data_IF_863012727349
#
_entry.id   IF_863012727349
#
_cell.length_a   1.000
_cell.length_b   1.000
_cell.length_c   1.000
_cell.angle_alpha   90.00
_cell.angle_beta   90.00
_cell.angle_gamma   90.00
#
_symmetry.space_group_name_H-M   'P 1'
#
loop_
_entity.id
_entity.type
_entity.pdbx_description
1 polymer ?
#
# COMPACT_ATOMS: atom_id res chain seq x y z
N UNK A 1 -9.39 28.24 2.81
CA UNK A 1 -9.29 27.40 3.82
C UNK A 1 -7.90 26.06 3.52
N UNK A 2 -7.22 26.21 4.16
CA UNK A 2 -5.98 24.92 4.21
C UNK A 2 -6.86 23.32 5.04
N UNK A 3 -7.20 22.63 3.97
CA UNK A 3 -7.23 21.17 3.97
C UNK A 3 -6.39 20.61 5.03
N UNK A 4 -6.64 20.40 6.07
CA UNK A 4 -5.72 19.87 6.97
C UNK A 4 -5.56 18.18 6.57
N UNK A 5 -4.65 17.70 5.54
CA UNK A 5 -4.43 17.08 5.79
C UNK A 5 -4.40 16.08 6.86
N UNK A 6 -5.41 14.94 7.26
CA UNK A 6 -5.43 14.25 8.02
C UNK A 6 -4.66 13.54 8.05
N UNK A 7 -3.39 12.97 9.04
CA UNK A 7 -1.91 12.48 9.20
C UNK A 7 -2.10 10.64 8.47
N UNK A 8 -2.07 10.48 7.47
CA UNK A 8 -2.26 8.65 6.95
C UNK A 8 -1.96 8.10 8.11
N UNK A 9 -2.60 7.51 8.68
CA UNK A 9 -2.36 6.73 10.31
C UNK A 9 -2.78 5.29 10.02
N UNK A 10 -1.51 4.26 9.82
CA UNK A 10 -2.20 2.92 10.02
C UNK A 10 -1.87 2.54 11.83
N UNK A 11 -2.35 1.65 11.98
CA UNK A 11 -2.87 1.05 13.27
C UNK A 11 -2.98 -0.47 13.54
N UNK A 12 -2.38 -1.05 14.56
CA UNK A 12 -2.90 -2.49 14.19
C UNK A 12 -1.62 -3.34 15.29
N UNK A 13 -1.90 -4.80 15.26
CA UNK A 13 -1.26 -5.50 15.96
C UNK A 13 -0.53 -6.07 14.59
N UNK A 14 1.05 -6.37 15.13
CA UNK A 14 1.82 -6.39 13.76
C UNK A 14 3.05 -7.25 15.02
N UNK A 15 3.64 -8.64 14.37
CA UNK A 15 4.70 -9.51 14.75
C UNK A 15 5.99 -8.45 14.53
N UNK A 16 6.89 -8.45 15.16
CA UNK A 16 8.19 -7.29 15.56
C UNK A 16 9.19 -8.44 15.42
N UNK A 17 10.27 -7.92 14.65
CA UNK A 17 11.96 -8.26 15.07
C UNK A 17 12.66 -7.06 14.84
N UNK A 18 13.03 -7.06 15.86
CA UNK A 18 14.09 -5.95 15.92
C UNK A 18 15.63 -6.68 15.85
N UNK A 19 16.64 -5.35 15.34
CA UNK A 19 17.97 -5.79 15.49
C UNK A 19 18.41 -6.03 16.77
N UNK A 20 19.25 -6.00 17.18
CA UNK A 20 20.01 -6.24 18.08
C UNK A 20 21.03 -5.34 18.13
N UNK A 21 21.06 -4.45 19.43
CA UNK A 21 22.25 -3.39 19.62
C UNK A 21 23.41 -3.69 19.05
N UNK A 22 24.06 -5.24 19.65
CA UNK A 22 25.33 -5.77 19.69
C UNK A 22 25.67 -5.78 18.16
N UNK A 23 27.27 -5.54 17.95
CA UNK A 23 27.80 -5.93 16.37
C UNK A 23 28.31 -7.08 16.79
N UNK A 24 26.87 -8.47 16.72
CA UNK A 24 26.95 -9.56 15.88
C UNK A 24 25.77 -10.32 16.00
N UNK A 25 25.09 -9.18 15.06
CA UNK A 25 23.94 -10.31 14.14
C UNK A 25 23.30 -11.21 14.82
N UNK A 26 22.66 -10.83 16.23
CA UNK A 26 20.99 -11.59 16.38
C UNK A 26 20.17 -10.58 15.91
N UNK A 27 19.01 -10.72 15.37
CA UNK A 27 17.66 -10.57 15.42
C UNK A 27 17.18 -10.98 16.47
N UNK A 28 16.16 -9.77 17.40
CA UNK A 28 15.77 -10.61 18.73
C UNK A 28 14.71 -11.64 18.52
N UNK A 29 14.19 -11.98 19.29
CA UNK A 29 13.04 -12.71 19.10
C UNK A 29 11.88 -11.98 18.70
N UNK A 30 10.59 -12.48 18.09
CA UNK A 30 9.40 -12.16 17.55
C UNK A 30 8.46 -11.80 18.29
N UNK A 31 8.47 -10.53 18.57
CA UNK A 31 7.42 -10.08 19.77
C UNK A 31 6.06 -8.70 19.10
N UNK A 32 5.02 -9.56 19.75
CA UNK A 32 3.26 -8.91 18.97
C UNK A 32 3.37 -8.04 20.07
N UNK A 33 3.27 -6.37 18.69
CA UNK A 33 3.03 -5.11 19.35
C UNK A 33 1.72 -4.43 18.67
N UNK A 34 1.15 -3.52 19.47
CA UNK A 34 0.61 -2.57 18.89
C UNK A 34 1.06 -1.55 18.36
N UNK A 35 0.86 -1.13 16.65
CA UNK A 35 1.98 -0.70 15.76
C UNK A 35 1.04 0.88 15.43
N UNK A 36 1.65 1.94 15.55
CA UNK A 36 1.45 3.17 15.19
C UNK A 36 2.22 3.57 14.07
N UNK A 37 1.84 3.85 12.87
CA UNK A 37 2.63 4.53 11.52
C UNK A 37 2.38 5.51 11.12
N UNK A 38 2.50 6.55 11.16
CA UNK A 38 2.31 7.93 10.98
C UNK A 38 3.19 8.44 10.15
N UNK A 39 2.73 8.94 9.13
CA UNK A 39 3.35 10.17 7.92
C UNK A 39 3.94 11.37 8.44
N UNK A 40 5.20 11.80 8.80
CA UNK A 40 5.79 12.83 9.07
C UNK A 40 5.78 13.72 8.10
N UNK A 41 4.80 14.83 7.91
CA UNK A 41 5.11 16.03 6.93
C UNK A 41 6.18 16.57 7.27
N UNK A 42 7.65 16.53 6.92
CA UNK A 42 8.60 17.72 6.73
C UNK A 42 8.98 17.77 6.06
N UNK A 43 8.72 19.42 5.25
CA UNK A 43 8.69 20.00 4.36
C UNK A 43 9.86 20.49 4.55
N UNK A 44 10.67 20.53 5.82
CA UNK A 44 12.18 21.50 5.66
C UNK A 44 13.21 20.48 5.30
N UNK A 45 12.86 18.82 4.79
CA UNK A 45 13.89 18.01 4.13
C UNK A 45 13.72 17.99 2.64
N UNK A 46 13.74 18.98 2.23
CA UNK A 46 13.40 18.81 0.69
C UNK A 46 12.58 18.32 -0.22
N UNK A 47 10.92 18.18 1.08
CA UNK A 47 10.07 16.97 0.44
C UNK A 47 10.75 15.26 1.15
N UNK A 48 11.19 14.97 1.05
CA UNK A 48 11.56 13.80 1.14
C UNK A 48 10.56 13.05 2.37
N UNK A 49 10.33 11.58 1.57
CA UNK A 49 8.88 11.05 2.78
C UNK A 49 9.75 10.73 3.88
N UNK A 50 9.05 10.72 5.45
CA UNK A 50 9.39 10.79 6.70
C UNK A 50 8.33 9.73 7.30
N UNK A 51 8.27 8.82 7.83
CA UNK A 51 7.65 8.34 8.56
C UNK A 51 8.02 8.14 10.06
N UNK A 52 7.53 7.59 11.01
CA UNK A 52 7.40 7.34 12.57
C UNK A 52 6.81 6.12 12.75
N UNK A 53 7.53 4.44 13.56
CA UNK A 53 6.23 3.69 13.84
C UNK A 53 6.66 3.78 15.56
N UNK A 54 5.52 4.29 15.84
CA UNK A 54 5.40 3.86 17.16
C UNK A 54 5.26 2.73 17.76
N UNK A 55 5.69 1.54 18.67
CA UNK A 55 5.43 0.40 19.10
C UNK A 55 5.52 -0.04 20.92
N UNK A 56 4.15 -0.27 20.88
CA UNK A 56 3.03 -0.45 22.18
C UNK A 56 3.13 -1.66 22.62
N UNK A 57 3.19 -1.75 24.00
CA UNK A 57 2.87 -3.56 24.08
C UNK A 57 1.11 -3.64 23.98
N UNK A 58 0.36 -3.09 24.22
CA UNK A 58 -0.47 -3.34 23.85
C UNK A 58 -1.66 -2.03 23.40
N UNK A 59 -2.64 -2.20 22.94
CA UNK A 59 -3.81 -1.20 22.28
C UNK A 59 -4.50 -0.07 23.63
N UNK A 60 -4.46 -0.90 24.30
CA UNK A 60 -4.93 0.04 25.58
C UNK A 60 -3.71 0.64 26.28
N UNK A 61 -2.31 0.75 26.20
CA UNK A 61 -0.85 1.08 26.82
C UNK A 61 -1.23 2.81 25.61
N UNK A 62 -1.49 2.42 24.26
CA UNK A 62 -1.33 3.59 23.26
C UNK A 62 -2.43 4.55 23.81
N UNK A 63 -3.58 4.11 23.78
CA UNK A 63 -4.97 4.88 24.14
C UNK A 63 -4.46 5.86 25.77
N UNK A 64 -3.80 5.33 26.94
CA UNK A 64 -3.88 5.62 28.07
C UNK A 64 -1.98 6.20 27.96
N UNK A 65 -1.11 5.94 27.93
CA UNK A 65 -0.20 6.33 28.21
C UNK A 65 1.19 6.11 26.90
N UNK A 66 1.61 7.33 26.30
CA UNK A 66 2.84 7.11 25.43
C UNK A 66 4.10 6.99 25.80
N UNK A 67 4.26 7.21 26.97
CA UNK A 67 5.83 6.77 27.50
C UNK A 67 6.53 5.86 27.32
N UNK A 68 5.75 4.36 27.23
CA UNK A 68 6.40 3.12 27.30
C UNK A 68 6.30 2.80 25.93
N UNK A 69 6.74 3.37 24.77
CA UNK A 69 6.86 2.99 23.33
C UNK A 69 8.23 3.07 22.75
N UNK A 70 8.37 1.90 21.84
CA UNK A 70 9.57 1.92 21.08
C UNK A 70 9.12 2.79 19.43
N UNK A 71 10.22 4.00 19.19
CA UNK A 71 9.78 4.54 18.37
C UNK A 71 11.08 4.05 17.24
N UNK A 72 10.38 4.00 15.93
CA UNK A 72 11.45 4.07 15.02
C UNK A 72 10.94 5.08 13.95
N UNK A 73 12.34 6.39 13.81
CA UNK A 73 11.87 7.12 12.95
C UNK A 73 12.65 6.43 11.24
N UNK A 74 11.79 6.07 10.23
CA UNK A 74 11.65 5.52 9.34
C UNK A 74 12.33 6.60 8.11
N UNK A 75 13.48 6.74 8.29
CA UNK A 75 14.09 8.02 7.16
C UNK A 75 14.80 7.46 6.00
N UNK A 76 15.06 7.63 4.68
CA UNK A 76 15.71 7.31 3.71
C UNK A 76 15.62 5.59 3.90
N UNK A 77 14.56 5.22 3.67
CA UNK A 77 14.07 3.93 3.42
C UNK A 77 14.23 3.68 1.77
N UNK A 78 14.85 2.39 1.18
CA UNK A 78 15.31 2.28 -0.30
C UNK A 78 14.05 1.20 -0.57
N UNK A 79 13.62 0.14 0.18
CA UNK A 79 12.79 -0.98 -0.35
C UNK A 79 12.04 -1.50 1.17
N UNK A 80 10.60 -1.59 0.48
CA UNK A 80 9.80 -2.75 1.51
C UNK A 80 9.49 -3.90 0.96
N UNK A 81 9.65 -5.11 1.13
CA UNK A 81 9.48 -6.22 0.44
C UNK A 81 9.15 -7.19 1.43
N UNK A 82 8.86 -8.33 1.07
CA UNK A 82 8.51 -9.86 1.20
C UNK A 82 10.28 -10.05 1.97
N UNK A 83 10.17 -11.02 3.09
CA UNK A 83 11.47 -12.03 3.95
C UNK A 83 11.00 -13.16 3.67
N UNK A 84 12.04 -14.12 3.50
CA UNK A 84 12.08 -15.18 3.59
C UNK A 84 12.03 -15.21 5.34
N UNK A 85 11.32 -15.92 5.92
CA UNK A 85 11.40 -16.04 7.45
C UNK A 85 10.44 -18.08 8.02
N UNK A 86 11.39 -18.59 8.47
CA UNK A 86 11.21 -19.77 8.96
C UNK A 86 9.79 -20.17 9.86
N UNK A 87 9.32 -19.05 10.56
CA UNK A 87 8.70 -18.93 11.91
C UNK A 87 7.18 -17.72 11.31
N UNK A 88 7.37 -16.83 10.52
CA UNK A 88 6.47 -16.15 9.88
C UNK A 88 6.61 -16.09 8.52
N UNK A 89 5.54 -16.87 7.91
CA UNK A 89 5.33 -16.75 6.46
C UNK A 89 5.39 -15.66 5.57
N UNK A 90 4.54 -14.90 6.24
CA UNK A 90 4.39 -13.40 5.80
C UNK A 90 5.26 -12.36 5.99
N UNK A 91 6.34 -12.23 6.38
CA UNK A 91 7.56 -11.54 7.16
C UNK A 91 7.63 -10.79 6.13
N UNK A 92 7.75 -9.31 6.40
CA UNK A 92 8.51 -8.34 5.24
C UNK A 92 9.59 -7.42 6.24
N UNK A 93 10.30 -7.08 5.30
CA UNK A 93 11.72 -6.03 5.73
C UNK A 93 11.50 -4.70 5.23
N UNK A 94 11.83 -3.93 6.05
CA UNK A 94 11.87 -2.26 5.59
C UNK A 94 13.64 -1.81 5.80
N UNK A 95 14.07 -1.46 4.59
CA UNK A 95 15.26 -1.70 4.08
C UNK A 95 15.69 0.14 4.14
N UNK A 96 16.85 0.56 4.79
CA UNK A 96 17.52 1.57 4.24
C UNK A 96 18.73 0.96 3.90
N UNK A 97 19.88 1.06 4.34
CA UNK A 97 21.28 0.56 4.10
C UNK A 97 21.32 -0.82 4.45
N UNK A 98 20.50 -1.42 5.31
CA UNK A 98 20.42 -2.63 6.00
C UNK A 98 19.23 -2.83 6.65
N UNK A 99 19.13 -4.15 6.60
CA UNK A 99 17.45 -4.17 7.40
C UNK A 99 17.09 -3.80 8.52
N UNK A 100 16.26 -2.61 8.93
CA UNK A 100 15.75 -1.96 9.86
C UNK A 100 15.12 -2.19 11.21
N UNK A 101 14.61 -3.23 10.23
CA UNK A 101 12.92 -4.15 11.17
C UNK A 101 12.08 -4.80 10.35
N UNK A 102 12.24 -5.90 10.37
CA UNK A 102 11.46 -6.85 10.13
C UNK A 102 9.94 -6.92 11.04
N UNK A 103 8.53 -6.77 10.02
CA UNK A 103 7.43 -7.04 11.05
C UNK A 103 6.80 -8.87 9.97
N UNK A 104 6.29 -9.01 10.69
CA UNK A 104 4.97 -10.18 9.91
C UNK A 104 3.22 -9.34 10.35
N UNK A 105 2.68 -9.45 9.82
CA UNK A 105 1.14 -9.88 10.30
C UNK A 105 0.67 -11.24 10.57
N UNK A 106 -0.76 -11.48 11.25
CA UNK A 106 -0.84 -13.03 11.21
C UNK A 106 -1.42 -13.72 10.50
N UNK A 107 -2.06 -12.54 9.36
CA UNK A 107 -2.35 -13.16 7.93
C UNK A 107 -1.82 -12.60 6.78
N UNK A 108 -1.75 -13.12 5.50
CA UNK A 108 -1.12 -12.96 4.33
C UNK A 108 -1.61 -11.40 3.76
N UNK A 109 -3.18 -11.05 4.33
CA UNK A 109 -3.85 -9.98 4.03
C UNK A 109 -2.99 -8.98 4.92
N UNK A 110 -3.49 -9.38 6.11
CA UNK A 110 -2.39 -8.50 7.04
C UNK A 110 -1.08 -7.65 6.76
N UNK A 111 -0.36 -8.73 6.54
CA UNK A 111 1.29 -8.41 6.11
C UNK A 111 1.12 -7.59 4.86
N UNK A 112 0.61 -8.07 4.01
CA UNK A 112 0.20 -6.77 2.76
C UNK A 112 -0.13 -5.50 2.96
N UNK A 113 -1.51 -5.63 3.74
CA UNK A 113 -1.99 -4.31 4.07
C UNK A 113 -1.06 -3.35 4.89
N UNK A 114 -0.04 -3.79 5.85
CA UNK A 114 1.50 -3.65 6.27
C UNK A 114 2.44 -3.00 5.19
N UNK A 115 2.65 -3.96 4.71
CA UNK A 115 3.92 -3.52 3.10
C UNK A 115 3.51 -2.43 2.52
N UNK A 116 1.90 -2.31 2.06
CA UNK A 116 1.19 -1.58 1.19
C UNK A 116 1.26 -0.08 1.94
N UNK A 117 0.86 0.06 3.38
CA UNK A 117 0.94 1.51 3.50
C UNK A 117 2.27 2.11 3.83
N UNK A 118 3.46 1.17 4.09
CA UNK A 118 4.67 1.30 4.60
C UNK A 118 5.36 1.78 2.56
N UNK A 119 4.73 1.26 1.69
CA UNK A 119 5.40 1.91 0.44
C UNK A 119 4.70 2.80 -0.29
N UNK A 120 3.40 2.88 0.13
CA UNK A 120 2.74 4.18 -0.14
C UNK A 120 3.10 5.35 0.70
N UNK A 121 3.70 5.52 1.64
CA UNK A 121 4.75 6.40 2.44
C UNK A 121 5.59 6.89 1.95
N UNK A 122 6.61 5.92 1.78
CA UNK A 122 8.31 5.78 1.90
C UNK A 122 8.84 5.62 0.74
N UNK A 123 8.23 4.54 0.25
CA UNK A 123 8.54 4.48 -1.28
C UNK A 123 7.53 3.97 -2.56
N UNK A 124 6.80 5.23 -3.23
CA UNK A 124 5.47 5.25 -3.47
C UNK A 124 5.93 3.99 -5.20
N UNK A 125 7.28 4.73 -5.67
CA UNK A 125 7.89 3.57 -6.62
C UNK A 125 7.46 2.62 -6.60
N UNK A 126 7.38 1.90 -5.53
CA UNK A 126 7.68 0.06 -5.54
C UNK A 126 6.22 -0.10 -5.10
N UNK A 127 4.80 0.78 -4.39
CA UNK A 127 3.50 0.58 -4.37
C UNK A 127 3.23 -0.41 -6.07
N UNK A 128 2.82 -1.61 -6.10
CA UNK A 128 2.48 -2.13 -7.44
C UNK A 128 1.35 -1.28 -7.82
N UNK A 129 1.51 -0.69 -9.05
CA UNK A 129 0.47 0.40 -9.58
C UNK A 129 -0.85 -0.42 -9.99
N UNK A 130 -0.83 -1.72 -9.57
CA UNK A 130 -1.80 -2.49 -10.47
C UNK A 130 -2.35 -3.94 -9.49
N UNK A 131 -2.30 -3.25 -8.31
CA UNK A 131 -2.98 -4.56 -7.42
C UNK A 131 -4.20 -5.24 -7.66
N UNK A 132 -5.06 -4.33 -7.96
CA UNK A 132 -6.53 -4.87 -8.50
C UNK A 132 -6.86 -4.63 -10.10
N UNK A 133 -5.68 -5.06 -10.25
CA UNK A 133 -5.75 -5.28 -12.02
C UNK A 133 -6.70 -6.38 -12.47
N UNK A 134 -7.89 -6.44 -13.48
CA UNK A 134 -8.49 -7.09 -13.72
C UNK A 134 -8.42 -7.32 -15.11
N UNK A 135 -7.98 -8.88 -15.96
CA UNK A 135 -7.58 -8.55 -17.21
C UNK A 135 -9.10 -8.78 -17.78
N UNK A 136 -9.57 -8.17 -18.68
CA UNK A 136 -10.54 -7.94 -19.72
C UNK A 136 -10.41 -7.81 -21.27
N UNK A 137 -11.28 -7.92 -21.94
CA UNK A 137 -11.72 -8.32 -23.39
C UNK A 137 -12.36 -7.12 -23.42
N UNK A 138 -12.11 -5.95 -23.94
CA UNK A 138 -13.29 -4.75 -24.75
C UNK A 138 -13.87 -4.90 -25.80
N UNK A 139 -15.87 -5.40 -25.73
CA UNK A 139 -16.18 -6.03 -26.66
C UNK A 139 -16.04 -5.08 -27.77
N UNK A 140 -16.03 -5.26 -29.00
CA UNK A 140 -16.32 -4.13 -29.91
C UNK A 140 -17.94 -3.60 -29.93
N UNK A 141 -18.10 -2.87 -30.34
CA UNK A 141 -18.99 -1.73 -30.24
C UNK A 141 -18.68 -0.29 -30.99
N UNK A 142 -19.67 0.55 -31.30
CA UNK A 142 -18.89 1.69 -31.66
C UNK A 142 -18.50 3.06 -31.34
N UNK A 143 -18.62 2.61 -30.54
CA UNK A 143 -17.53 3.83 -29.24
C UNK A 143 -16.19 3.18 -28.90
N UNK A 144 -16.30 1.83 -28.49
CA UNK A 144 -15.07 1.35 -28.52
C UNK A 144 -14.01 0.83 -29.58
N UNK A 145 -14.75 0.85 -31.27
CA UNK A 145 -14.31 1.14 -32.10
C UNK A 145 -13.74 2.49 -32.70
N UNK A 146 -14.02 3.44 -32.21
CA UNK A 146 -13.85 4.95 -32.58
C UNK A 146 -13.00 5.07 -31.71
N UNK A 147 -12.59 4.65 -30.34
CA UNK A 147 -11.71 5.29 -29.54
C UNK A 147 -9.97 3.98 -29.26
N UNK A 148 -10.58 3.27 -30.55
CA UNK A 148 -9.74 2.11 -30.77
C UNK A 148 -9.33 1.04 -29.13
N UNK A 149 -10.32 1.07 -28.45
CA UNK A 149 -10.72 0.15 -27.31
C UNK A 149 -10.33 -1.26 -27.58
N UNK A 150 -11.35 -2.01 -28.21
CA UNK A 150 -11.75 -3.28 -28.54
C UNK A 150 -10.25 -4.21 -28.74
N UNK A 151 -10.87 -5.16 -27.96
CA UNK A 151 -9.74 -6.47 -27.76
C UNK A 151 -8.96 -6.55 -26.09
N UNK A 152 -8.08 -6.84 -25.94
CA UNK A 152 -7.80 -7.55 -24.79
C UNK A 152 -7.20 -6.24 -24.04
N UNK A 153 -6.91 -5.90 -23.06
CA UNK A 153 -6.65 -5.08 -21.64
C UNK A 153 -6.48 -5.24 -20.39
N UNK A 154 -5.85 -4.36 -19.62
CA UNK A 154 -5.81 -4.78 -18.09
C UNK A 154 -6.54 -3.17 -17.66
N UNK A 155 -7.43 -3.32 -16.82
CA UNK A 155 -8.39 -2.44 -16.33
C UNK A 155 -7.93 -2.56 -14.60
N UNK A 156 -7.54 -1.61 -14.41
CA UNK A 156 -7.72 -0.60 -13.68
C UNK A 156 -8.71 -0.39 -12.33
N UNK A 157 -8.93 -0.43 -11.28
CA UNK A 157 -10.14 -0.02 -10.75
C UNK A 157 -9.22 0.88 -9.31
N UNK A 158 -9.42 2.22 -9.10
CA UNK A 158 -8.94 2.72 -7.87
C UNK A 158 -10.57 3.54 -7.13
N UNK A 159 -10.16 4.08 -6.02
CA UNK A 159 -11.58 4.65 -5.36
C UNK A 159 -11.93 6.08 -6.15
N UNK A 160 -11.09 6.59 -7.30
CA UNK A 160 -11.34 8.07 -7.86
C UNK A 160 -11.49 7.60 -9.19
N UNK A 161 -11.13 6.55 -9.87
CA UNK A 161 -10.88 6.12 -11.69
C UNK A 161 -11.20 5.32 -12.22
N UNK A 162 -11.63 4.94 -12.99
CA UNK A 162 -10.87 3.25 -13.81
C UNK A 162 -10.37 3.51 -14.86
N UNK A 163 -9.46 2.57 -15.44
CA UNK A 163 -7.98 2.61 -16.46
C UNK A 163 -8.19 1.63 -16.90
N UNK A 164 -7.88 2.17 -18.30
CA UNK A 164 -7.43 0.49 -19.57
C UNK A 164 -6.24 0.69 -19.74
N UNK A 165 -5.47 -0.31 -19.77
CA UNK A 165 -4.03 -0.25 -20.29
C UNK A 165 -3.98 -1.81 -21.41
N UNK A 166 -3.33 -1.22 -22.11
CA UNK A 166 -3.45 -2.53 -23.19
C UNK A 166 -2.23 -3.30 -22.79
N UNK A 167 -2.00 -4.29 -24.13
CA UNK A 167 -0.70 -4.99 -23.72
C UNK A 167 0.64 -4.79 -23.10
N UNK A 168 1.20 -3.33 -24.20
CA UNK A 168 2.09 -2.72 -24.06
C UNK A 168 2.62 -1.71 -22.64
N UNK A 169 1.58 -1.90 -21.93
CA UNK A 169 1.67 -1.07 -20.73
C UNK A 169 0.93 0.34 -20.61
N UNK A 170 0.82 0.87 -21.64
CA UNK A 170 0.32 2.15 -22.18
C UNK A 170 -0.86 2.47 -22.01
N UNK A 171 -1.24 3.47 -20.67
CA UNK A 171 -2.76 3.57 -20.87
C UNK A 171 -3.58 4.16 -21.90
N UNK A 172 -4.81 3.24 -22.19
CA UNK A 172 -5.50 3.61 -23.40
C UNK A 172 -6.63 4.78 -23.03
N UNK A 173 -6.92 4.79 -22.04
CA UNK A 173 -8.07 5.56 -21.67
C UNK A 173 -8.30 5.55 -20.14
N UNK A 174 -8.62 6.68 -19.41
CA UNK A 174 -9.13 6.67 -17.84
C UNK A 174 -10.36 7.42 -17.58
N UNK A 175 -11.25 7.37 -17.02
CA UNK A 175 -12.50 7.43 -16.19
C UNK A 175 -12.44 7.97 -15.23
N UNK A 176 -12.79 9.11 -14.56
CA UNK A 176 -13.10 9.52 -13.28
C UNK A 176 -14.45 8.36 -12.87
N UNK A 177 -14.44 8.33 -11.69
CA UNK A 177 -16.34 7.83 -11.02
C UNK A 177 -17.01 8.42 -11.25
N UNK A 178 -16.42 9.60 -10.62
CA UNK A 178 -17.64 11.05 -11.09
C UNK A 178 -17.88 11.05 -12.34
N UNK A 179 -17.93 10.72 -13.29
CA UNK A 179 -18.27 10.37 -14.58
C UNK A 179 -19.49 8.96 -15.01
N UNK A 180 -19.26 8.46 -14.52
CA UNK A 180 -19.59 7.01 -14.12
C UNK A 180 -21.27 7.46 -14.07
N UNK A 181 -22.14 7.42 -15.24
CA UNK A 181 -23.93 6.99 -15.26
C UNK A 181 -24.05 5.80 -14.66
N UNK A 182 -23.36 5.05 -15.32
CA UNK A 182 -24.24 3.43 -15.10
C UNK A 182 -23.17 2.56 -14.92
N UNK A 183 -23.52 1.35 -14.30
CA UNK A 183 -22.60 0.14 -14.39
C UNK A 183 -23.18 -1.29 -14.06
N UNK A 184 -23.44 -1.47 -14.84
CA UNK A 184 -24.23 -2.90 -15.23
C UNK A 184 -23.68 -4.37 -15.50
N UNK A 185 -24.02 -5.32 -15.06
CA UNK A 185 -23.57 -6.87 -15.31
C UNK A 185 -25.03 -7.06 -16.07
N UNK A 186 -24.41 -7.64 -17.01
CA UNK A 186 -25.22 -8.48 -18.62
C UNK A 186 -25.29 -9.64 -18.37
N UNK A 187 -25.15 -10.34 -17.91
CA UNK A 187 -24.48 -11.52 -17.41
C UNK A 187 -23.52 -11.92 -16.47
N UNK A 188 -22.63 -13.29 -16.20
CA UNK A 188 -21.70 -13.83 -15.34
C UNK A 188 -20.63 -13.13 -15.97
N UNK A 189 -20.57 -13.06 -17.27
CA UNK A 189 -19.07 -12.72 -17.36
C UNK A 189 -19.02 -11.04 -18.70
N UNK A 190 -20.15 -10.44 -18.35
CA UNK A 190 -20.11 -9.11 -19.22
C UNK A 190 -20.64 -8.34 -18.18
N UNK A 191 -20.07 -7.20 -17.70
CA UNK A 191 -19.94 -5.87 -17.60
C UNK A 191 -20.30 -4.59 -18.85
N UNK A 192 -21.14 -3.67 -18.86
CA UNK A 192 -21.82 -2.69 -19.55
C UNK A 192 -21.14 -1.08 -18.03
N UNK A 193 -20.32 -0.35 -18.88
CA UNK A 193 -19.71 0.98 -18.51
C UNK A 193 -20.25 1.74 -19.20
N UNK A 194 -21.39 2.48 -18.59
CA UNK A 194 -21.51 4.04 -19.39
C UNK A 194 -20.80 5.26 -18.74
N UNK A 195 -19.66 5.87 -19.41
CA UNK A 195 -19.93 7.35 -18.82
C UNK A 195 -20.49 8.23 -19.56
N UNK A 196 -20.64 9.33 -18.96
CA UNK A 196 -20.95 10.47 -19.62
C UNK A 196 -20.36 11.57 -19.19
N UNK A 197 -20.23 12.48 -20.10
CA UNK A 197 -20.07 14.12 -19.85
C UNK A 197 -21.49 14.69 -18.76
#
# INVERSE_FOLDING_TARGET
MQDQVVPTQKFGYIDVKQPAKVKARKLKSWRRRYAVLTLLNDLSRGGKPLAKLDLFESEEKWKRDSSNRVTFILENVTSIRGAHSRTHPFALEIVQRHPVLVLSGTTETNSYTWMLALQKMLVPSQVPRYEDSIQVRVLPDEDALRCGLSGEHTMYVTPQHIELVNASGVSTITWSLSTLKKFDQENDSVFTITCGQ
#
